data_IF_537691149041
#
_entry.id   IF_537691149041
#
_cell.length_a   1.000
_cell.length_b   1.000
_cell.length_c   1.000
_cell.angle_alpha   90.00
_cell.angle_beta   90.00
_cell.angle_gamma   90.00
#
_symmetry.space_group_name_H-M   'P 1'
#
loop_
_entity.id
_entity.type
_entity.pdbx_description
1 polymer ?
#
# COMPACT_ATOMS: atom_id res chain seq x y z
N UNK A 1 15.79 -0.65 -4.98
CA UNK A 1 14.33 -1.04 -4.97
C UNK A 1 13.56 -0.73 -6.37
N UNK A 2 12.91 -1.89 -7.16
CA UNK A 2 12.03 -1.33 -8.12
C UNK A 2 10.64 -2.51 -8.14
N UNK A 3 9.70 -1.55 -8.24
CA UNK A 3 8.50 -2.01 -7.59
C UNK A 3 7.51 -2.64 -9.38
N UNK A 4 8.38 -3.04 -10.41
CA UNK A 4 7.82 -3.84 -11.44
C UNK A 4 8.29 -5.01 -11.56
N UNK A 5 7.84 -5.73 -12.77
CA UNK A 5 8.29 -6.95 -12.71
C UNK A 5 10.00 -7.18 -13.10
N UNK A 6 10.79 -6.35 -13.43
CA UNK A 6 11.68 -6.01 -14.10
C UNK A 6 12.30 -5.04 -14.17
N UNK A 7 14.04 -5.12 -14.05
CA UNK A 7 14.58 -4.06 -14.19
C UNK A 7 14.85 -2.89 -15.45
N UNK A 8 14.64 -2.14 -15.65
CA UNK A 8 14.86 -1.36 -17.16
C UNK A 8 16.21 -1.75 -17.80
N UNK A 9 16.36 -2.17 -18.78
CA UNK A 9 17.82 -2.94 -19.49
C UNK A 9 18.84 -1.84 -19.45
N UNK A 10 18.51 -0.29 -19.68
CA UNK A 10 19.75 0.52 -18.97
C UNK A 10 20.47 0.63 -17.58
N UNK A 11 19.72 0.27 -17.08
CA UNK A 11 20.30 0.08 -15.25
C UNK A 11 21.49 -1.29 -15.43
N UNK A 12 21.30 -2.24 -16.17
CA UNK A 12 22.02 -3.70 -15.81
C UNK A 12 23.51 -3.09 -15.59
N UNK A 13 23.87 -2.47 -16.68
CA UNK A 13 25.34 -2.28 -16.85
C UNK A 13 25.88 -1.31 -16.11
N UNK A 14 24.73 -0.34 -15.26
CA UNK A 14 25.65 0.32 -14.66
C UNK A 14 25.75 -0.16 -13.15
N UNK A 15 24.59 -1.31 -12.89
CA UNK A 15 24.60 -1.94 -11.42
C UNK A 15 25.65 -2.55 -11.13
N UNK A 16 26.18 -3.49 -12.50
CA UNK A 16 27.09 -4.58 -12.36
C UNK A 16 28.25 -3.95 -12.58
N UNK A 17 28.49 -2.19 -12.27
CA UNK A 17 29.86 -2.00 -11.85
C UNK A 17 29.97 -1.37 -10.48
N UNK A 18 28.96 -1.25 -9.78
CA UNK A 18 28.92 -1.50 -8.35
C UNK A 18 29.66 -2.61 -7.77
N UNK A 19 30.69 -2.56 -6.60
CA UNK A 19 31.06 -3.31 -6.11
C UNK A 19 30.10 -4.43 -5.10
N UNK A 20 29.04 -3.84 -4.16
CA UNK A 20 28.01 -4.39 -4.09
C UNK A 20 26.72 -3.56 -3.97
N UNK A 21 25.38 -4.48 -4.38
CA UNK A 21 23.86 -4.04 -4.67
C UNK A 21 23.10 -4.69 -3.48
N UNK A 22 22.70 -3.79 -2.67
CA UNK A 22 21.42 -4.03 -1.79
C UNK A 22 20.29 -4.38 -1.90
N UNK A 23 19.23 -4.73 -1.48
CA UNK A 23 18.18 -4.92 -1.85
C UNK A 23 17.02 -5.48 -0.41
N UNK A 24 15.68 -4.86 -0.36
CA UNK A 24 15.37 -4.85 0.66
C UNK A 24 14.28 -6.51 0.65
N UNK A 25 14.38 -7.17 0.20
CA UNK A 25 13.81 -8.19 0.13
C UNK A 25 14.18 -9.23 -1.28
N UNK A 26 13.81 -10.29 -0.99
CA UNK A 26 14.35 -12.25 -1.89
C UNK A 26 13.31 -11.31 -3.22
N UNK A 27 12.33 -11.17 -3.02
CA UNK A 27 12.13 -10.85 -4.21
C UNK A 27 12.50 -9.96 -5.44
N UNK A 28 12.94 -8.41 -4.66
CA UNK A 28 13.70 -7.57 -5.63
C UNK A 28 15.42 -8.15 -5.76
N UNK A 29 16.15 -9.26 -4.60
CA UNK A 29 16.92 -10.38 -5.54
C UNK A 29 16.47 -10.67 -6.85
N UNK A 30 15.49 -12.03 -6.76
CA UNK A 30 14.97 -12.48 -7.99
C UNK A 30 14.69 -11.71 -9.11
N UNK A 31 14.43 -10.38 -8.53
CA UNK A 31 13.53 -9.55 -10.17
C UNK A 31 15.46 -9.10 -10.63
N UNK A 32 16.17 -8.69 -9.41
CA UNK A 32 17.54 -8.28 -10.33
C UNK A 32 18.40 -9.30 -10.97
N UNK A 33 18.56 -10.60 -10.34
CA UNK A 33 19.41 -11.49 -10.54
C UNK A 33 18.55 -11.62 -12.21
N UNK A 34 17.47 -12.20 -12.46
CA UNK A 34 16.64 -12.47 -13.56
C UNK A 34 16.73 -11.13 -14.72
N UNK A 35 16.74 -9.56 -13.93
CA UNK A 35 17.36 -8.64 -14.85
C UNK A 35 18.55 -8.99 -15.97
N UNK A 36 19.23 -9.97 -15.27
CA UNK A 36 20.98 -9.70 -15.72
C UNK A 36 21.61 -8.93 -14.67
N UNK A 37 21.69 -8.85 -13.20
CA UNK A 37 22.31 -8.26 -11.94
C UNK A 37 23.02 -9.76 -12.05
N UNK A 38 24.88 -9.41 -11.21
CA UNK A 38 24.81 -10.39 -10.74
C UNK A 38 25.09 -10.90 -9.62
N UNK A 39 24.33 -12.02 -9.32
CA UNK A 39 24.00 -12.65 -8.22
C UNK A 39 24.79 -12.67 -7.03
N UNK A 40 26.49 -12.54 -6.88
CA UNK A 40 27.25 -12.16 -6.33
C UNK A 40 27.47 -11.07 -5.67
N UNK A 41 26.56 -10.20 -6.23
CA UNK A 41 27.00 -9.11 -5.91
C UNK A 41 25.50 -8.13 -4.91
N UNK A 42 24.44 -8.76 -5.16
CA UNK A 42 23.18 -8.58 -4.34
C UNK A 42 23.30 -9.25 -2.97
N UNK A 43 22.98 -8.64 -2.33
CA UNK A 43 22.49 -8.63 -0.88
C UNK A 43 21.23 -8.08 -0.18
N UNK A 44 20.29 -9.40 0.16
CA UNK A 44 19.28 -9.00 1.14
C UNK A 44 19.73 -8.06 1.93
N UNK A 45 18.81 -6.88 2.29
CA UNK A 45 18.49 -6.21 3.67
C UNK A 45 17.91 -5.55 3.58
N UNK A 46 16.77 -5.79 4.56
CA UNK A 46 15.45 -5.73 4.77
C UNK A 46 15.62 -3.83 5.66
N UNK A 47 14.69 -3.56 4.99
CA UNK A 47 13.84 -2.20 6.42
C UNK A 47 13.87 -2.19 7.23
N UNK A 48 13.95 -1.92 8.39
CA UNK A 48 13.48 -1.59 10.08
C UNK A 48 12.23 -0.77 10.24
N UNK A 49 11.30 -1.00 10.82
CA UNK A 49 10.49 -0.50 11.33
C UNK A 49 10.47 -0.18 12.76
N UNK A 50 10.60 1.16 13.62
CA UNK A 50 10.89 1.99 14.79
C UNK A 50 9.97 1.32 15.94
N UNK A 51 10.16 0.24 16.23
CA UNK A 51 8.75 -0.37 17.55
C UNK A 51 9.01 0.55 18.48
N UNK A 52 10.06 1.23 19.06
CA UNK A 52 9.64 2.35 20.19
C UNK A 52 8.64 3.63 19.39
N UNK A 53 8.43 4.00 18.49
CA UNK A 53 7.34 4.80 17.47
C UNK A 53 6.15 4.02 17.59
N UNK A 54 6.40 2.86 16.85
CA UNK A 54 4.78 2.03 16.29
C UNK A 54 4.86 1.03 17.57
N UNK A 55 4.40 1.50 19.00
CA UNK A 55 4.02 1.16 19.92
C UNK A 55 2.53 0.83 20.04
N UNK A 56 1.77 -0.04 20.04
CA UNK A 56 0.34 0.27 20.44
C UNK A 56 0.03 0.31 21.48
N UNK A 57 0.79 0.19 22.48
CA UNK A 57 0.45 0.73 24.26
C UNK A 57 0.90 2.31 24.30
N UNK A 58 1.72 2.57 23.53
CA UNK A 58 2.25 3.88 23.88
C UNK A 58 0.99 4.88 23.58
N UNK A 59 0.39 5.08 22.66
CA UNK A 59 -0.59 5.61 21.75
C UNK A 59 -1.79 5.73 22.41
N UNK A 60 -2.96 6.41 22.00
CA UNK A 60 -4.51 6.84 21.99
C UNK A 60 -4.93 6.83 20.86
N UNK A 61 -6.15 6.62 20.72
CA UNK A 61 -6.75 6.46 19.26
C UNK A 61 -6.50 7.84 18.58
N UNK A 62 -6.39 8.34 17.32
CA UNK A 62 -6.70 10.11 16.94
C UNK A 62 -8.17 10.01 16.67
N UNK A 63 -8.76 11.29 17.18
CA UNK A 63 -9.98 11.05 16.94
C UNK A 63 -10.68 10.74 18.52
N UNK A 64 -11.25 11.53 19.06
CA UNK A 64 -12.31 11.40 20.22
C UNK A 64 -13.66 10.94 19.70
N UNK A 65 -14.20 9.89 20.06
CA UNK A 65 -15.71 10.05 19.96
C UNK A 65 -15.63 8.45 18.86
N UNK A 66 -14.58 7.13 19.40
CA UNK A 66 -14.89 6.42 18.62
C UNK A 66 -16.18 5.68 18.61
N UNK A 67 -17.22 6.20 17.86
CA UNK A 67 -18.90 5.72 17.40
C UNK A 67 -18.33 3.91 18.07
N UNK A 68 -19.20 3.50 19.35
CA UNK A 68 -19.05 2.11 19.70
C UNK A 68 -19.84 1.43 17.98
N UNK A 69 -18.97 0.43 18.11
CA UNK A 69 -19.57 -0.95 16.60
C UNK A 69 -19.10 -0.44 15.37
N UNK A 70 -18.65 0.48 15.19
CA UNK A 70 -17.92 1.03 13.87
C UNK A 70 -16.60 0.20 13.68
N UNK A 71 -16.13 -0.62 12.29
CA UNK A 71 -15.11 -0.89 11.60
C UNK A 71 -14.81 -0.60 11.20
N UNK A 72 -13.39 -0.02 11.33
CA UNK A 72 -12.78 1.25 10.69
C UNK A 72 -11.00 0.55 10.17
N UNK A 73 -11.27 0.60 8.68
CA UNK A 73 -10.42 0.00 8.10
C UNK A 73 -9.43 1.48 7.91
N UNK A 74 -8.07 1.26 7.65
CA UNK A 74 -7.08 2.15 7.11
C UNK A 74 -6.37 2.19 6.02
N UNK A 75 -6.37 2.84 5.52
CA UNK A 75 -4.94 2.74 4.17
C UNK A 75 -4.30 4.00 4.50
N UNK A 76 -2.73 4.24 4.14
CA UNK A 76 -1.90 4.98 4.34
C UNK A 76 -0.61 4.85 2.98
N UNK A 77 -0.89 5.46 2.17
CA UNK A 77 -0.27 5.76 0.65
C UNK A 77 0.10 7.22 0.21
N UNK A 78 0.88 7.31 -0.88
CA UNK A 78 0.79 8.74 -1.63
C UNK A 78 -0.33 7.85 -2.70
N UNK A 79 -0.84 9.57 -3.24
CA UNK A 79 -1.81 9.30 -4.18
C UNK A 79 -1.51 8.91 -5.61
N UNK A 80 -1.17 7.67 -5.71
CA UNK A 80 -0.15 7.48 -7.35
C UNK A 80 -1.23 5.68 -7.08
N UNK A 81 -1.33 5.84 -9.26
CA UNK A 81 -1.76 4.35 -9.46
C UNK A 81 -1.15 3.13 -8.81
N UNK A 82 -0.33 2.97 -8.73
CA UNK A 82 0.91 1.96 -8.62
C UNK A 82 0.51 1.62 -6.81
N UNK A 83 -0.29 2.12 -5.90
CA UNK A 83 -0.61 2.33 -4.40
C UNK A 83 -2.32 1.61 -4.83
N UNK A 84 -2.71 1.50 -5.97
CA UNK A 84 -4.28 0.54 -5.52
C UNK A 84 -5.38 1.60 -5.37
N UNK A 85 -5.47 2.85 -4.86
CA UNK A 85 -6.38 3.45 -5.00
C UNK A 85 -7.43 3.51 -5.35
N UNK A 86 -7.90 3.26 -6.58
CA UNK A 86 -9.04 2.86 -7.96
C UNK A 86 -9.48 1.38 -7.07
N UNK A 87 -8.33 0.52 -7.01
CA UNK A 87 -9.27 -0.35 -6.81
C UNK A 87 -9.43 -0.91 -5.07
N UNK A 88 -8.78 -0.26 -4.17
CA UNK A 88 -9.43 0.27 -2.78
C UNK A 88 -10.70 0.18 -2.86
N UNK A 89 -11.15 1.45 -3.26
CA UNK A 89 -12.61 2.54 -3.30
C UNK A 89 -13.40 1.34 -4.50
N UNK A 90 -13.16 0.42 -5.49
CA UNK A 90 -13.89 -0.02 -6.06
C UNK A 90 -14.17 -1.33 -5.24
N UNK A 91 -13.20 -2.02 -4.30
CA UNK A 91 -13.83 -3.26 -3.65
C UNK A 91 -15.09 -2.82 -2.32
N UNK A 92 -14.26 -1.20 -2.11
CA UNK A 92 -14.58 -0.98 -0.73
C UNK A 92 -16.55 -0.48 -0.77
N UNK A 93 -16.87 0.33 -2.07
CA UNK A 93 -17.78 0.65 -2.34
C UNK A 93 -18.42 -0.24 -3.32
N UNK A 94 -18.26 -1.57 -3.85
CA UNK A 94 -18.83 -2.73 -4.21
C UNK A 94 -19.44 -3.51 -3.14
N UNK A 95 -18.74 -3.67 -2.00
CA UNK A 95 -18.98 -4.29 -0.74
C UNK A 95 -20.17 -3.41 0.40
N UNK A 96 -19.50 -2.64 0.21
CA UNK A 96 -20.54 -1.55 1.62
C UNK A 96 -21.62 -0.29 1.19
N UNK A 97 -22.35 -0.22 1.93
CA UNK A 97 -23.07 0.94 1.86
C UNK A 97 -22.89 1.45 3.03
N UNK A 98 -23.70 2.96 3.37
CA UNK A 98 -24.07 3.67 4.46
C UNK A 98 -24.80 3.15 5.54
N UNK A 99 -25.18 2.31 5.52
CA UNK A 99 -25.81 1.39 5.97
C UNK A 99 -24.84 0.47 7.12
N UNK A 100 -24.02 0.13 6.60
CA UNK A 100 -23.05 -0.59 6.82
C UNK A 100 -22.33 -0.31 8.45
N UNK A 101 -21.84 -0.42 9.35
CA UNK A 101 -20.82 0.01 10.15
C UNK A 101 -19.48 0.26 10.18
N UNK A 102 -19.65 1.11 8.81
CA UNK A 102 -17.43 1.16 8.47
C UNK A 102 -18.07 1.83 8.23
N UNK A 103 -16.01 2.32 8.51
CA UNK A 103 -15.12 3.24 7.89
C UNK A 103 -14.07 3.24 6.97
N UNK A 104 -13.54 3.86 5.81
CA UNK A 104 -12.28 3.80 5.27
C UNK A 104 -11.93 5.00 6.01
N UNK A 105 -10.35 4.45 6.47
CA UNK A 105 -9.64 5.93 6.51
C UNK A 105 -8.40 5.76 5.24
N UNK A 106 -7.98 7.27 5.09
CA UNK A 106 -7.31 7.18 3.61
C UNK A 106 -6.49 8.56 4.19
N UNK A 107 -4.82 7.99 4.78
CA UNK A 107 -4.14 8.98 5.03
C UNK A 107 -3.49 8.95 3.81
N UNK A 108 -3.10 10.07 3.24
CA UNK A 108 -2.88 10.57 1.78
C UNK A 108 -1.62 11.36 1.94
N UNK A 109 -1.05 11.59 0.51
CA UNK A 109 0.05 13.42 0.53
C UNK A 109 0.14 13.46 -0.60
N UNK A 110 -0.01 14.47 -1.30
CA UNK A 110 -0.17 14.63 -2.46
C UNK A 110 1.28 14.29 -3.32
N UNK A 111 0.87 14.14 -4.49
CA UNK A 111 2.22 13.84 -5.61
C UNK A 111 2.28 15.19 -6.38
N UNK A 112 2.76 16.12 -5.77
CA UNK A 112 3.35 17.43 -7.12
C UNK A 112 2.09 18.41 -7.27
N UNK A 113 1.03 18.32 -6.40
CA UNK A 113 -0.52 19.55 -6.62
C UNK A 113 -1.28 19.45 -5.07
N UNK A 114 -2.08 20.69 -5.21
CA UNK A 114 -3.20 20.55 -4.14
C UNK A 114 -4.73 19.70 -5.04
N UNK A 115 -4.14 18.29 -4.57
CA UNK A 115 -5.10 17.59 -4.94
C UNK A 115 -6.61 17.48 -3.79
N UNK A 116 -7.59 17.61 -4.77
CA UNK A 116 -8.83 18.06 -4.18
C UNK A 116 -9.08 16.16 -4.19
N UNK A 117 -8.10 15.46 -2.82
CA UNK A 117 -8.47 14.00 -2.19
C UNK A 117 -10.18 13.37 -2.78
N UNK A 118 -11.09 14.01 -1.60
CA UNK A 118 -12.78 14.08 -1.39
C UNK A 118 -13.71 14.24 -3.23
N UNK A 119 -12.72 14.94 -3.63
CA UNK A 119 -13.71 14.73 -5.35
C UNK A 119 -13.07 14.09 -5.90
N UNK A 120 -11.68 13.19 -5.81
CA UNK A 120 -11.59 12.07 -6.66
C UNK A 120 -12.02 10.74 -5.86
N UNK A 121 -12.68 10.96 -4.74
CA UNK A 121 -12.84 9.58 -4.02
C UNK A 121 -14.22 9.62 -4.88
N UNK A 122 -15.23 11.33 -4.58
CA UNK A 122 -16.51 11.05 -5.38
C UNK A 122 -17.03 10.76 -6.74
N UNK A 123 -15.44 11.51 -7.77
CA UNK A 123 -15.62 11.33 -8.85
C UNK A 123 -15.82 9.72 -9.25
N UNK A 124 -14.51 9.13 -8.47
CA UNK A 124 -14.57 7.36 -8.74
C UNK A 124 -15.36 6.55 -8.35
N UNK A 125 -16.30 6.59 -6.84
CA UNK A 125 -17.49 5.85 -6.88
C UNK A 125 -19.07 6.82 -7.49
N UNK A 126 -18.99 7.83 -8.45
CA UNK A 126 -19.68 8.29 -9.29
C UNK A 126 -19.38 7.38 -11.02
N UNK A 127 -18.48 7.54 -11.21
CA UNK A 127 -17.53 6.70 -12.20
C UNK A 127 -17.97 4.68 -12.00
N UNK A 128 -18.60 4.63 -11.05
CA UNK A 128 -18.88 3.37 -11.30
C UNK A 128 -20.30 2.54 -10.92
N UNK A 129 -21.14 4.00 -10.94
CA UNK A 129 -22.89 3.83 -11.73
C UNK A 129 -23.19 2.26 -10.70
N UNK A 130 -23.88 2.06 -11.10
CA UNK A 130 -24.34 0.86 -9.98
C UNK A 130 -23.92 -0.20 -9.67
N UNK A 131 -22.69 -0.81 -9.85
CA UNK A 131 -21.85 -1.40 -9.69
C UNK A 131 -21.02 -0.78 -7.62
N UNK A 132 -21.42 0.70 -7.68
CA UNK A 132 -21.39 0.98 -6.23
C UNK A 132 -22.37 0.81 -5.86
N UNK A 133 -22.87 0.07 -4.05
CA UNK A 133 -23.68 0.40 -2.92
C UNK A 133 -24.36 1.64 -2.70
N UNK A 134 -25.45 2.32 -3.02
CA UNK A 134 -25.80 3.34 -2.25
C UNK A 134 -26.97 3.00 -1.10
N UNK A 135 -27.16 4.17 -0.16
CA UNK A 135 -26.19 5.35 -0.52
C UNK A 135 -24.61 4.59 0.12
N UNK A 136 -23.87 5.69 -0.63
CA UNK A 136 -22.10 5.29 -0.24
C UNK A 136 -21.62 5.53 1.47
N UNK A 137 -20.94 4.16 1.17
CA UNK A 137 -20.72 3.80 2.63
C UNK A 137 -19.37 5.10 3.30
N UNK A 138 -19.08 5.71 4.22
CA UNK A 138 -18.38 6.63 4.59
C UNK A 138 -16.74 6.47 4.41
N UNK A 139 -16.29 7.05 4.23
CA UNK A 139 -14.73 7.07 3.42
C UNK A 139 -14.04 9.31 4.21
N UNK A 140 -13.27 9.05 4.74
CA UNK A 140 -12.50 9.87 5.56
C UNK A 140 -11.15 10.44 4.98
N UNK A 141 -10.97 11.19 4.26
CA UNK A 141 -9.27 11.27 3.86
C UNK A 141 -8.54 12.48 4.63
N UNK A 142 -7.61 11.82 4.98
CA UNK A 142 -6.42 12.69 6.23
C UNK A 142 -5.34 13.28 5.02
N UNK A 143 -5.55 13.91 4.55
CA UNK A 143 -4.51 14.64 3.38
C UNK A 143 -3.86 16.04 4.32
N UNK A 144 -3.78 16.49 5.05
CA UNK A 144 -2.81 17.54 5.77
C UNK A 144 -1.66 17.00 6.48
N UNK A 145 -0.76 17.47 6.59
CA UNK A 145 0.60 17.20 7.12
C UNK A 145 0.40 16.74 9.29
N UNK A 146 0.33 15.50 8.84
CA UNK A 146 -0.02 14.84 10.38
C UNK A 146 1.74 14.68 11.06
N UNK A 147 1.99 15.29 11.89
CA UNK A 147 3.31 15.02 12.55
C UNK A 147 3.60 13.20 12.72
N UNK A 148 5.11 13.47 12.46
CA UNK A 148 5.21 11.75 12.73
C UNK A 148 4.88 11.23 13.87
N UNK A 149 4.60 11.70 15.07
CA UNK A 149 4.51 11.12 16.31
C UNK A 149 3.29 11.12 16.67
N UNK A 150 1.79 11.75 15.89
CA UNK A 150 0.45 11.49 15.69
C UNK A 150 0.31 10.10 14.68
N UNK A 151 0.77 9.53 13.70
CA UNK A 151 0.87 8.89 12.63
C UNK A 151 0.44 7.21 13.53
N UNK A 152 1.04 6.80 14.43
CA UNK A 152 0.61 6.17 15.45
C UNK A 152 -0.60 5.40 15.70
N UNK A 153 -0.84 7.56 16.05
CA UNK A 153 -2.57 7.06 16.79
C UNK A 153 -3.57 6.90 15.80
N UNK A 154 -3.20 7.26 14.60
CA UNK A 154 -4.29 7.09 13.48
C UNK A 154 -4.39 5.31 13.01
N UNK A 155 -2.67 4.48 13.18
CA UNK A 155 -3.18 3.00 13.13
C UNK A 155 -3.79 2.68 14.53
N UNK A 156 -3.48 2.76 15.69
CA UNK A 156 -3.83 2.69 16.84
C UNK A 156 -5.82 3.09 17.11
N UNK A 157 -6.44 4.44 15.89
CA UNK A 157 -7.26 4.15 15.89
C UNK A 157 -8.28 3.29 14.98
N UNK A 158 -7.46 2.37 13.75
CA UNK A 158 -8.29 1.73 12.76
C UNK A 158 -8.16 -0.07 13.66
N UNK A 159 -9.24 -0.58 12.95
CA UNK A 159 -9.37 -1.98 13.19
C UNK A 159 -8.68 -3.21 12.11
N UNK A 160 -8.16 -2.29 11.02
CA UNK A 160 -7.82 -3.49 9.97
C UNK A 160 -7.24 -2.43 9.23
N UNK A 161 -5.48 -2.73 8.66
CA UNK A 161 -4.99 -2.22 7.38
C UNK A 161 -5.24 -2.82 6.09
N UNK A 162 -5.54 -1.46 5.09
CA UNK A 162 -5.59 -2.22 3.60
C UNK A 162 -4.98 -1.78 2.82
N UNK A 163 -4.17 -2.65 1.95
CA UNK A 163 -3.77 -1.92 1.01
C UNK A 163 -3.53 -2.16 -0.25
N UNK A 164 -4.07 -2.82 -1.44
CA UNK A 164 -4.15 -3.43 -2.24
C UNK A 164 -2.85 -2.94 -3.84
N UNK A 165 -2.05 -2.68 -3.09
CA UNK A 165 -0.83 -2.45 -4.19
C UNK A 165 -0.34 -3.08 -4.85
N UNK A 166 -0.37 -1.92 -6.40
CA UNK A 166 -0.06 -3.34 -7.27
C UNK A 166 1.91 -3.52 -7.43
N UNK A 167 2.68 -2.73 -6.59
CA UNK A 167 3.67 -2.67 -6.83
C UNK A 167 4.56 -2.50 -5.36
N UNK A 168 5.43 -3.10 -4.38
CA UNK A 168 6.16 -2.05 -3.20
C UNK A 168 7.88 -2.58 -3.18
N UNK A 169 8.27 -1.46 -2.85
CA UNK A 169 9.96 -1.77 -2.52
C UNK A 169 9.82 -2.48 -1.60
N UNK A 170 9.23 -2.28 -0.47
CA UNK A 170 9.52 -2.73 0.89
C UNK A 170 8.26 -2.96 1.32
N UNK A 171 7.04 -1.46 1.36
CA UNK A 171 6.15 -1.69 1.95
C UNK A 171 5.95 -0.94 3.40
N UNK A 172 6.51 0.29 4.21
CA UNK A 172 6.45 1.01 4.91
C UNK A 172 5.05 0.82 6.06
N UNK A 173 4.20 1.07 5.46
CA UNK A 173 2.60 1.36 6.41
C UNK A 173 2.68 -0.04 6.68
N UNK A 174 2.57 -1.28 5.52
CA UNK A 174 2.28 -2.40 6.51
C UNK A 174 3.02 -3.08 7.35
N UNK A 175 4.02 -2.75 7.46
CA UNK A 175 4.94 -3.35 9.06
C UNK A 175 4.90 -2.15 9.80
N UNK A 176 4.68 -0.93 9.57
CA UNK A 176 4.29 0.39 10.69
C UNK A 176 2.46 -0.36 11.18
N UNK A 177 1.81 -0.99 10.72
CA UNK A 177 0.43 -1.40 11.03
C UNK A 177 0.66 -2.60 11.54
N UNK A 178 1.36 -3.98 10.93
CA UNK A 178 2.12 -4.57 11.81
C UNK A 178 2.36 -4.31 12.93
N UNK A 179 3.15 -3.67 13.35
CA UNK A 179 3.55 -3.19 14.42
C UNK A 179 2.89 -2.75 15.72
N UNK A 180 1.91 -1.83 15.08
CA UNK A 180 0.78 -1.48 15.71
C UNK A 180 -0.53 -2.79 15.94
N UNK A 181 -0.46 -3.65 15.60
CA UNK A 181 -0.82 -5.02 16.01
C UNK A 181 -2.33 -5.07 15.02
N UNK A 182 -2.19 -3.70 13.84
CA UNK A 182 -3.83 -4.42 12.80
C UNK A 182 -3.32 -5.94 12.15
N UNK A 183 -4.26 -6.13 11.89
CA UNK A 183 -4.36 -7.30 10.95
C UNK A 183 -4.26 -6.82 9.53
N UNK A 184 -3.38 -6.91 8.44
CA UNK A 184 -3.19 -6.38 7.08
C UNK A 184 -3.95 -6.96 5.99
N UNK A 185 -4.56 -6.47 5.45
CA UNK A 185 -4.91 -7.01 3.84
C UNK A 185 -4.25 -6.24 2.85
N UNK A 186 -3.23 -7.21 2.35
CA UNK A 186 -2.37 -6.59 1.13
C UNK A 186 -2.42 -7.23 -0.13
N UNK A 187 -1.85 -6.78 -1.01
CA UNK A 187 -1.30 -7.52 -2.36
C UNK A 187 -0.41 -8.41 -1.71
N UNK A 188 -0.34 -10.35 -2.45
CA UNK A 188 0.54 -11.24 -2.54
C UNK A 188 1.54 -10.83 -3.29
N UNK A 189 2.35 -9.96 -3.87
CA UNK A 189 2.91 -9.50 -4.68
C UNK A 189 3.96 -8.94 -4.66
N UNK A 190 5.23 -8.64 -4.93
CA UNK A 190 6.79 -7.64 -4.40
C UNK A 190 7.24 -7.18 -3.29
N UNK A 191 7.76 -6.53 -2.77
CA UNK A 191 8.57 -6.68 -1.67
C UNK A 191 7.74 -6.57 -0.62
N UNK A 192 6.51 -6.52 -0.13
CA UNK A 192 5.66 -6.80 0.87
C UNK A 192 6.02 -8.22 1.26
N UNK A 193 5.86 -9.38 0.18
CA UNK A 193 5.97 -10.81 0.62
C UNK A 193 7.15 -11.21 1.36
N UNK A 194 7.85 -10.68 1.52
CA UNK A 194 9.04 -10.91 2.30
C UNK A 194 8.54 -11.26 3.71
N UNK A 195 7.76 -10.06 3.87
CA UNK A 195 7.21 -10.13 5.59
C UNK A 195 5.80 -10.66 5.72
N UNK A 196 4.72 -10.68 4.42
CA UNK A 196 4.09 -11.07 4.34
C UNK A 196 3.10 -12.25 4.72
N UNK A 197 2.48 -13.00 5.08
CA UNK A 197 2.03 -14.69 4.46
C UNK A 197 1.14 -14.67 4.93
N UNK A 198 0.03 -15.83 4.67
CA UNK A 198 -1.31 -16.06 5.20
C UNK A 198 -1.20 -16.45 6.66
N UNK A 199 0.14 -16.64 7.19
CA UNK A 199 0.05 -17.16 8.35
C UNK A 199 0.47 -15.46 9.86
N UNK A 200 0.59 -14.21 9.42
CA UNK A 200 0.24 -13.23 9.91
C UNK A 200 -0.32 -12.08 9.03
N UNK A 201 -0.56 -12.04 8.08
CA UNK A 201 -1.58 -11.66 7.37
C UNK A 201 -2.62 -12.33 6.62
N UNK A 202 -3.89 -11.30 5.56
CA UNK A 202 -4.82 -11.69 4.85
C UNK A 202 -4.12 -11.29 3.20
N UNK A 203 -3.40 -12.09 2.70
CA UNK A 203 -2.87 -11.98 1.59
C UNK A 203 -4.05 -12.41 0.33
N UNK A 204 -4.19 -10.72 -0.20
CA UNK A 204 -4.95 -10.80 -1.48
C UNK A 204 -4.35 -11.42 -2.95
N UNK A 205 -5.02 -12.09 -3.63
CA UNK A 205 -4.88 -12.95 -4.31
C UNK A 205 -4.50 -11.83 -6.06
N UNK A 206 -3.46 -12.40 -6.77
CA UNK A 206 -3.31 -11.56 -7.57
C UNK A 206 -4.21 -12.18 -8.87
N UNK A 207 -4.49 -11.72 -9.99
CA UNK A 207 -5.16 -11.85 -11.31
C UNK A 207 -4.01 -12.28 -13.01
N UNK A 208 -2.70 -11.75 -11.99
CA UNK A 208 -1.55 -11.90 -13.50
C UNK A 208 -1.10 -10.49 -12.99
N UNK A 209 -0.20 -10.35 -14.06
CA UNK A 209 0.66 -9.21 -14.20
C UNK A 209 0.13 -8.10 -14.82
N UNK A 210 -0.34 -6.95 -15.09
CA UNK A 210 -0.62 -5.80 -16.35
C UNK A 210 0.05 -4.79 -16.69
N UNK A 211 0.03 -4.36 -17.46
CA UNK A 211 1.28 -3.27 -17.91
C UNK A 211 1.14 -1.79 -17.17
N UNK A 212 2.28 -1.45 -16.86
CA UNK A 212 2.60 -0.04 -16.02
C UNK A 212 1.61 1.26 -17.26
N UNK A 213 0.59 1.53 -16.86
CA UNK A 213 0.29 2.78 -18.12
C UNK A 213 0.16 4.24 -17.78
N UNK A 214 0.87 4.05 -16.10
CA UNK A 214 1.19 5.60 -14.83
C UNK A 214 2.26 5.45 -14.71
N UNK A 215 3.13 6.23 -14.70
CA UNK A 215 4.37 6.82 -13.94
C UNK A 215 5.98 6.58 -14.24
N UNK A 216 6.97 6.35 -13.98
CA UNK A 216 7.69 6.53 -14.53
C UNK A 216 8.52 5.49 -14.55
N UNK A 217 8.02 4.02 -15.00
CA UNK A 217 8.22 3.18 -15.54
C UNK A 217 8.46 2.61 -16.85
N UNK A 218 9.77 2.44 -17.21
CA UNK A 218 9.58 2.02 -19.08
C UNK A 218 8.46 1.11 -19.71
N UNK A 219 8.10 1.47 -21.02
CA UNK A 219 6.83 0.41 -21.29
C UNK A 219 7.51 -0.91 -21.50
N UNK A 220 6.04 -1.74 -21.65
CA UNK A 220 6.54 -2.97 -21.40
C UNK A 220 6.81 -3.72 -19.47
N UNK A 221 7.06 -2.81 -18.81
CA UNK A 221 7.48 -3.27 -17.63
C UNK A 221 5.93 -3.52 -17.14
N UNK A 222 5.65 -4.33 -16.42
CA UNK A 222 4.09 -4.98 -15.55
C UNK A 222 4.31 -4.89 -14.13
N UNK A 223 2.96 -4.58 -13.60
CA UNK A 223 2.66 -5.04 -11.91
C UNK A 223 1.89 -5.71 -11.70
N UNK A 224 1.33 -6.01 -10.42
CA UNK A 224 0.04 -6.91 -10.38
C UNK A 224 -1.20 -6.18 -10.26
N UNK A 225 -2.05 -7.05 -10.62
CA UNK A 225 -3.06 -7.23 -10.84
C UNK A 225 -3.90 -7.69 -9.39
N UNK A 226 -4.18 -6.48 -8.12
CA UNK A 226 -4.99 -7.06 -7.47
C UNK A 226 -5.82 -7.70 -7.61
N UNK A 227 -6.76 -8.92 -6.84
CA UNK A 227 -8.40 -9.26 -7.35
C UNK A 227 -9.29 -8.47 -6.14
N UNK A 228 -10.08 -8.07 -7.04
CA UNK A 228 -11.10 -7.16 -6.57
C UNK A 228 -12.49 -8.11 -6.09
#
# INVERSE_FOLDING_TARGET
>A
MYETDRLPDTWIARINKMDEVWVPSHFAYDQFVTSGVEPSKIYVVPEAVDTQLFNPTDHKPLGLDADAGVFRFLSVFKWERRKGWDILLQAYFEEFSADDLVELHIKTQAFHSDDDFEAKVRAHAAAMGSRARTPLARVRVHHQDLPARKVPQLYKAADAFVLPTRGEGWGRPHVEAMAMGLPVIATNWSGSTEFLSAACSLPLRTEGLEDVEEGSAPKGHRWARPSV
#
